data_IF_968067121924
#
_entry.id   IF_968067121924
#
_cell.length_a   1.000
_cell.length_b   1.000
_cell.length_c   1.000
_cell.angle_alpha   90.00
_cell.angle_beta   90.00
_cell.angle_gamma   90.00
#
_symmetry.space_group_name_H-M   'P 1'
#
loop_
_entity.id
_entity.type
_entity.pdbx_description
1 polymer ?
#
# COMPACT_ATOMS: atom_id res chain seq x y z
N UNK A 1 37.18 -42.50 -28.30
CA UNK A 1 36.64 -41.32 -28.95
C UNK A 1 35.56 -40.73 -28.19
N UNK A 2 35.48 -40.23 -26.95
CA UNK A 2 34.36 -39.94 -26.07
C UNK A 2 34.56 -39.10 -25.18
N UNK A 3 35.29 -37.29 -25.69
CA UNK A 3 35.31 -36.20 -24.78
C UNK A 3 34.74 -34.96 -25.19
N UNK A 4 33.83 -34.85 -26.17
CA UNK A 4 33.27 -33.55 -26.75
C UNK A 4 31.41 -33.38 -26.61
N UNK A 5 31.07 -34.21 -25.66
CA UNK A 5 29.22 -33.85 -25.46
C UNK A 5 29.19 -33.13 -23.47
N UNK A 6 30.03 -33.15 -23.07
CA UNK A 6 29.84 -32.31 -21.59
C UNK A 6 29.26 -30.73 -21.83
N UNK A 7 30.09 -30.00 -22.11
CA UNK A 7 30.66 -28.77 -22.57
C UNK A 7 29.34 -27.93 -22.95
N UNK A 8 28.46 -28.70 -23.75
CA UNK A 8 26.94 -27.63 -24.22
C UNK A 8 25.92 -28.10 -23.62
N UNK A 9 25.80 -28.87 -22.69
CA UNK A 9 24.69 -28.87 -21.50
C UNK A 9 25.20 -28.30 -19.91
N UNK A 10 26.54 -27.72 -19.89
CA UNK A 10 26.99 -26.79 -19.00
C UNK A 10 26.32 -25.13 -19.14
N UNK A 11 26.56 -24.97 -20.49
CA UNK A 11 25.96 -23.67 -21.06
C UNK A 11 24.52 -23.45 -21.24
N UNK A 12 23.57 -24.76 -21.02
CA UNK A 12 22.32 -24.74 -21.01
C UNK A 12 21.53 -24.38 -19.59
N UNK A 13 22.02 -24.85 -18.41
CA UNK A 13 22.03 -24.90 -17.60
C UNK A 13 22.15 -23.17 -16.94
N UNK A 14 23.55 -22.44 -17.09
CA UNK A 14 23.85 -21.13 -16.76
C UNK A 14 22.63 -20.36 -17.36
N UNK A 15 22.45 -20.78 -18.56
CA UNK A 15 21.12 -19.69 -19.33
C UNK A 15 19.78 -19.51 -18.81
N UNK A 16 19.85 -20.79 -18.03
CA UNK A 16 18.09 -21.04 -17.41
C UNK A 16 18.00 -20.24 -16.13
N UNK A 17 19.31 -20.12 -15.19
CA UNK A 17 19.50 -19.23 -14.48
C UNK A 17 19.39 -17.86 -14.51
N UNK A 18 19.67 -17.30 -15.34
CA UNK A 18 19.58 -15.83 -16.00
C UNK A 18 18.36 -15.64 -16.02
N UNK A 19 17.22 -16.41 -16.68
CA UNK A 19 16.08 -15.78 -16.65
C UNK A 19 15.54 -16.58 -15.06
N UNK A 20 15.77 -15.61 -14.25
CA UNK A 20 15.35 -15.17 -12.90
C UNK A 20 14.39 -13.71 -12.89
N UNK A 21 13.30 -13.99 -13.97
CA UNK A 21 12.22 -12.77 -13.60
C UNK A 21 11.75 -12.31 -12.13
N UNK A 22 13.05 -11.96 -11.45
CA UNK A 22 12.78 -11.49 -10.05
C UNK A 22 11.35 -10.92 -10.27
N UNK A 23 10.47 -11.18 -9.90
CA UNK A 23 9.42 -11.16 -9.77
C UNK A 23 8.91 -9.47 -9.76
N UNK A 24 9.10 -8.12 -11.10
CA UNK A 24 8.22 -7.30 -10.53
C UNK A 24 6.68 -7.39 -9.84
N UNK A 25 6.53 -7.69 -8.94
CA UNK A 25 5.42 -7.59 -8.30
C UNK A 25 4.96 -6.25 -8.64
N UNK A 26 3.94 -5.87 -9.29
CA UNK A 26 3.37 -4.89 -9.73
C UNK A 26 2.82 -4.42 -8.17
N UNK A 27 2.77 -3.36 -8.44
CA UNK A 27 2.40 -2.82 -7.39
C UNK A 27 1.01 -2.85 -6.52
N UNK A 28 0.67 -2.64 -5.72
CA UNK A 28 -0.34 -2.92 -5.03
C UNK A 28 -1.57 -1.79 -5.63
N UNK A 29 -2.86 -2.29 -6.15
CA UNK A 29 -3.67 -1.30 -6.64
C UNK A 29 -4.27 -0.69 -5.54
N UNK A 30 -5.07 0.28 -5.44
CA UNK A 30 -5.77 1.48 -4.20
C UNK A 30 -6.88 0.58 -3.92
N UNK A 31 -7.22 -0.11 -4.69
CA UNK A 31 -8.74 -1.69 -4.10
C UNK A 31 -7.93 -2.56 -2.97
N UNK A 32 -6.77 -2.64 -3.64
CA UNK A 32 -6.17 -4.28 -3.00
C UNK A 32 -5.46 -3.45 -1.63
N UNK A 33 -5.30 -2.00 -1.63
CA UNK A 33 -4.97 -1.29 -0.31
C UNK A 33 -5.78 -0.93 0.43
N UNK A 34 -7.19 -0.86 -0.09
CA UNK A 34 -8.43 -0.53 0.64
C UNK A 34 -9.15 -1.29 1.54
N UNK A 35 -8.72 -2.65 1.06
CA UNK A 35 -9.76 -3.58 0.99
C UNK A 35 -8.35 -4.38 2.15
N UNK A 36 -7.64 -4.04 2.66
CA UNK A 36 -6.99 -4.17 3.91
C UNK A 36 -6.87 -3.72 4.94
N UNK A 37 -7.41 -2.06 4.85
CA UNK A 37 -7.44 -0.93 5.69
C UNK A 37 -8.02 -1.70 7.11
N UNK A 38 -9.46 -2.37 6.66
CA UNK A 38 -10.42 -2.73 7.91
C UNK A 38 -8.93 -3.66 9.02
N UNK A 39 -8.60 -4.49 8.41
CA UNK A 39 -7.80 -5.00 9.37
C UNK A 39 -6.99 -4.85 9.86
N UNK A 40 -5.82 -3.40 9.32
CA UNK A 40 -4.90 -2.73 9.69
C UNK A 40 -5.30 -2.13 10.73
N UNK A 41 -6.09 -1.13 10.61
CA UNK A 41 -6.71 -0.14 11.29
C UNK A 41 -7.37 -0.95 12.87
N UNK A 42 -8.22 -2.17 12.69
CA UNK A 42 -8.50 -3.17 13.62
C UNK A 42 -7.62 -3.45 14.72
N UNK A 43 -6.50 -3.79 13.65
CA UNK A 43 -5.26 -3.94 14.72
C UNK A 43 -4.67 -3.59 16.25
N UNK A 44 -4.65 -2.10 15.63
CA UNK A 44 -4.31 -1.20 16.48
C UNK A 44 -5.28 -0.30 17.27
N UNK A 45 -6.21 0.12 16.91
CA UNK A 45 -7.31 1.00 17.25
C UNK A 45 -8.75 0.02 17.26
N UNK A 46 -9.76 0.41 18.50
CA UNK A 46 -10.77 -0.18 19.15
C UNK A 46 -11.79 0.65 18.18
N UNK A 47 -11.88 1.94 18.00
CA UNK A 47 -12.62 2.93 17.03
C UNK A 47 -12.74 2.13 15.76
N UNK A 48 -14.59 2.09 15.55
CA UNK A 48 -14.69 1.50 14.39
C UNK A 48 -14.44 2.77 13.13
N UNK A 49 -14.36 2.48 11.86
CA UNK A 49 -14.17 3.54 10.72
C UNK A 49 -15.68 3.65 10.40
N UNK A 50 -16.23 4.55 9.67
CA UNK A 50 -17.25 4.98 9.20
C UNK A 50 -16.77 4.68 7.68
N UNK A 51 -15.98 5.13 6.98
CA UNK A 51 -15.61 4.70 6.13
C UNK A 51 -14.14 5.74 5.68
N UNK A 52 -13.35 4.73 4.61
CA UNK A 52 -11.90 5.43 3.78
C UNK A 52 -12.38 6.15 2.85
N UNK A 53 -11.30 7.11 2.61
CA UNK A 53 -11.49 7.70 1.20
C UNK A 53 -10.33 7.90 0.54
N UNK A 54 -9.88 6.92 -0.39
CA UNK A 54 -8.28 7.06 -1.07
C UNK A 54 -8.38 8.02 -1.69
N UNK A 55 -7.18 8.27 -1.43
CA UNK A 55 -5.84 9.47 -2.69
C UNK A 55 -6.90 10.68 -2.54
N UNK A 56 -6.99 11.30 -1.43
CA UNK A 56 -7.87 12.95 -1.45
C UNK A 56 -7.19 13.75 -2.59
N UNK A 57 -6.27 13.80 -2.30
CA UNK A 57 -5.65 14.65 -3.34
C UNK A 57 -5.42 14.68 -4.86
N UNK A 58 -5.82 13.10 -5.34
CA UNK A 58 -5.32 12.97 -6.37
C UNK A 58 -3.64 12.69 -6.55
N UNK A 59 -2.83 12.79 -5.64
CA UNK A 59 -1.45 13.05 -6.14
C UNK A 59 -0.90 11.46 -7.00
N UNK A 60 -1.32 10.37 -6.20
CA UNK A 60 -1.00 8.98 -6.35
C UNK A 60 -0.25 8.47 -5.34
N UNK A 61 0.26 7.54 -5.75
CA UNK A 61 1.42 6.72 -4.77
C UNK A 61 2.33 7.28 -4.40
N UNK A 62 2.96 7.70 -2.90
CA UNK A 62 4.47 8.42 -2.83
C UNK A 62 5.56 7.19 -2.48
N UNK A 63 6.64 7.15 -3.40
CA UNK A 63 7.68 6.31 -3.69
C UNK A 63 8.80 6.87 -2.79
N UNK A 64 8.99 6.46 -1.52
CA UNK A 64 10.93 6.73 -1.39
C UNK A 64 11.53 5.53 -0.94
N UNK A 65 13.12 6.07 -0.24
CA UNK A 65 13.96 4.96 -0.02
C UNK A 65 13.74 5.14 1.29
N UNK A 66 13.76 4.15 2.10
CA UNK A 66 14.20 3.82 3.42
C UNK A 66 14.90 2.20 3.21
N UNK A 67 16.09 2.71 4.20
CA UNK A 67 17.43 1.75 4.25
C UNK A 67 17.83 0.98 3.17
N UNK A 68 17.73 1.99 1.53
CA UNK A 68 17.91 1.50 0.81
C UNK A 68 16.53 0.82 0.11
N UNK A 69 15.84 0.56 0.51
CA UNK A 69 14.43 -0.39 0.25
C UNK A 69 13.41 1.17 -0.49
N UNK A 70 12.67 0.08 -1.20
CA UNK A 70 11.75 1.16 -1.76
C UNK A 70 10.48 1.08 -1.03
N UNK A 71 10.15 1.54 -0.50
CA UNK A 71 8.70 2.37 0.31
C UNK A 71 7.77 2.99 -0.32
N UNK A 72 6.69 2.52 -0.38
CA UNK A 72 5.06 3.35 -1.02
C UNK A 72 4.29 3.33 -0.33
N UNK A 73 3.76 4.67 -0.26
CA UNK A 73 2.73 5.41 0.43
C UNK A 73 1.53 5.95 0.11
N UNK A 74 0.35 4.62 0.54
CA UNK A 74 -0.90 5.23 -0.16
C UNK A 74 -1.26 6.08 0.81
N UNK A 75 -2.15 7.26 0.53
CA UNK A 75 -2.96 8.06 1.33
C UNK A 75 -4.36 8.35 1.27
N UNK A 76 -4.75 7.93 2.71
CA UNK A 76 -6.35 7.88 3.20
C UNK A 76 -6.19 9.16 3.76
N UNK A 77 -8.06 8.83 4.02
CA UNK A 77 -8.85 9.93 5.15
C UNK A 77 -9.51 8.75 5.66
N UNK A 78 -9.23 8.27 6.60
CA UNK A 78 -10.08 7.74 7.66
C UNK A 78 -11.54 8.69 8.30
N UNK A 79 -12.47 8.49 8.59
CA UNK A 79 -14.15 9.22 8.68
C UNK A 79 -14.13 8.44 10.29
N UNK A 80 -13.83 8.69 11.28
CA UNK A 80 -14.63 8.02 12.39
C UNK A 80 -14.96 8.71 12.92
N UNK A 81 -15.80 8.51 14.34
CA UNK A 81 -17.33 8.57 15.14
C UNK A 81 -16.15 9.72 15.80
N UNK A 82 -16.56 10.96 16.58
CA UNK A 82 -16.22 11.53 17.42
C UNK A 82 -16.07 10.83 18.84
N UNK A 83 -14.92 10.78 20.00
CA UNK A 83 -15.21 10.53 20.86
C UNK A 83 -15.30 11.68 21.33
N UNK A 84 -16.40 11.72 22.44
CA UNK A 84 -16.95 12.89 23.68
C UNK A 84 -17.29 11.82 25.39
N UNK A 85 -16.48 12.92 25.88
CA UNK A 85 -16.89 12.19 27.06
C UNK A 85 -18.36 12.76 28.18
N UNK A 86 -18.62 11.83 28.67
CA UNK A 86 -20.11 12.26 29.03
C UNK A 86 -19.85 12.66 30.56
N UNK A 87 -21.02 13.41 31.38
CA UNK A 87 -20.79 13.94 32.53
C UNK A 87 -20.20 12.92 33.50
N UNK A 88 -20.73 11.77 33.25
CA UNK A 88 -20.94 10.27 33.74
C UNK A 88 -19.00 10.03 33.97
N UNK A 89 -18.16 10.83 32.87
CA UNK A 89 -16.71 10.15 32.37
C UNK A 89 -16.65 9.05 31.90
N UNK A 90 -17.98 8.01 30.88
CA UNK A 90 -18.36 7.22 30.63
C UNK A 90 -17.51 7.62 28.91
N UNK A 91 -17.54 6.92 27.58
CA UNK A 91 -16.81 7.91 26.66
C UNK A 91 -18.20 7.20 25.80
N UNK A 92 -18.59 8.08 24.73
CA UNK A 92 -19.44 8.08 24.22
C UNK A 92 -19.03 8.48 22.26
N UNK A 93 -19.92 8.19 21.84
CA UNK A 93 -19.51 8.29 20.37
C UNK A 93 -20.65 9.15 19.66
N UNK A 94 -20.03 10.65 19.60
CA UNK A 94 -21.33 11.44 18.68
C UNK A 94 -21.29 10.98 17.36
N UNK A 95 -22.07 11.51 16.36
CA UNK A 95 -22.79 11.26 14.91
C UNK A 95 -21.53 12.00 14.32
N UNK A 96 -21.28 13.19 15.04
CA UNK A 96 -20.11 14.08 14.16
C UNK A 96 -18.79 13.23 14.20
N UNK A 97 -18.26 13.39 12.85
CA UNK A 97 -17.39 12.49 11.87
C UNK A 97 -16.28 13.38 12.10
N UNK A 98 -15.00 12.95 12.64
CA UNK A 98 -13.94 13.25 12.53
C UNK A 98 -13.23 12.68 11.12
N UNK A 99 -12.34 13.62 10.45
CA UNK A 99 -11.44 13.29 9.10
C UNK A 99 -9.95 12.94 10.24
N UNK A 100 -9.41 11.57 10.05
CA UNK A 100 -8.12 11.45 10.65
C UNK A 100 -7.05 11.19 9.23
N UNK A 101 -6.34 11.89 8.67
CA UNK A 101 -4.78 11.61 7.72
C UNK A 101 -4.33 10.23 7.89
N UNK A 102 -4.36 9.48 6.82
CA UNK A 102 -4.04 8.14 7.65
C UNK A 102 -2.83 7.73 6.26
N UNK A 103 -2.07 7.13 6.67
CA UNK A 103 -0.73 6.88 5.09
C UNK A 103 -0.92 5.22 5.55
N UNK A 104 -0.97 4.18 4.49
CA UNK A 104 -1.07 2.70 4.34
C UNK A 104 0.50 2.76 3.72
N UNK A 105 1.22 2.24 4.33
CA UNK A 105 2.96 1.90 4.06
C UNK A 105 3.00 0.51 3.66
N UNK A 106 3.75 0.19 2.62
CA UNK A 106 4.31 -1.31 1.88
C UNK A 106 5.38 -1.13 1.89
N UNK A 107 5.62 -2.30 2.45
CA UNK A 107 7.19 -2.78 2.29
C UNK A 107 7.47 -4.00 1.81
N UNK A 108 7.87 -4.02 0.46
CA UNK A 108 7.61 -5.30 -0.28
C UNK A 108 8.56 -6.50 0.21
N UNK A 109 9.50 -6.23 1.04
CA UNK A 109 10.81 -6.88 1.17
C UNK A 109 11.03 -7.74 2.39
N UNK A 110 9.74 -7.05 3.30
CA UNK A 110 9.23 -7.76 4.91
C UNK A 110 8.58 -8.60 4.59
N UNK A 111 8.84 -9.49 5.78
CA UNK A 111 7.16 -10.60 5.81
C UNK A 111 5.87 -9.66 6.01
N UNK A 112 6.17 -9.00 7.07
CA UNK A 112 5.56 -7.87 7.25
C UNK A 112 5.17 -6.91 6.53
N UNK A 113 4.77 -7.41 5.32
CA UNK A 113 4.61 -5.85 3.87
C UNK A 113 3.88 -4.87 4.52
N UNK A 114 2.98 -4.65 5.72
CA UNK A 114 2.12 -4.08 5.44
C UNK A 114 1.77 -2.91 6.93
N UNK A 115 1.61 -1.52 7.07
CA UNK A 115 1.64 -0.98 7.72
C UNK A 115 0.74 0.62 8.12
N UNK A 116 0.40 0.77 9.00
CA UNK A 116 -0.26 2.36 8.89
C UNK A 116 0.28 3.38 9.89
N UNK A 117 0.66 4.58 9.44
CA UNK A 117 1.12 5.57 9.88
C UNK A 117 -0.32 7.03 9.80
N UNK A 118 0.04 7.77 10.96
CA UNK A 118 -0.67 8.61 11.26
C UNK A 118 0.16 9.98 11.48
N UNK A 119 1.41 10.21 10.60
CA UNK A 119 2.20 11.16 10.63
C UNK A 119 1.44 12.30 9.38
N UNK A 120 2.13 13.58 9.46
CA UNK A 120 1.97 14.49 8.19
C UNK A 120 3.20 13.84 7.37
N UNK A 121 2.72 14.02 5.68
CA UNK A 121 3.30 13.71 4.60
C UNK A 121 4.82 14.70 4.91
N UNK A 122 5.21 15.06 5.43
CA UNK A 122 6.44 15.73 5.30
C UNK A 122 7.34 14.54 6.41
N UNK A 123 6.70 14.28 7.64
CA UNK A 123 7.49 13.24 8.49
C UNK A 123 7.59 12.09 8.08
N UNK A 124 6.84 11.52 7.47
CA UNK A 124 7.52 9.90 6.62
C UNK A 124 8.41 9.49 6.17
N UNK A 125 8.71 8.44 7.08
CA UNK A 125 10.23 8.22 6.48
C UNK A 125 10.86 7.94 5.18
N UNK A 126 12.01 8.60 4.85
CA UNK A 126 12.72 8.16 3.87
C UNK A 126 12.98 9.05 2.97
N UNK A 127 14.00 9.16 2.12
CA UNK A 127 14.27 10.09 1.19
C UNK A 127 14.30 9.92 -0.43
N UNK A 128 14.85 10.37 -1.21
CA UNK A 128 14.34 10.08 -2.52
C UNK A 128 12.88 10.20 -2.91
N UNK A 129 12.44 11.35 -2.45
CA UNK A 129 10.70 11.01 -2.43
C UNK A 129 10.60 11.95 -3.95
N UNK A 130 9.42 10.45 -4.64
CA UNK A 130 8.59 10.55 -6.13
C UNK A 130 7.01 9.99 -5.88
N UNK A 131 6.34 11.05 -6.39
CA UNK A 131 4.97 10.79 -6.69
C UNK A 131 5.12 9.67 -8.14
N UNK A 132 4.19 8.61 -7.71
CA UNK A 132 4.07 7.92 -8.62
C UNK A 132 2.34 7.90 -9.11
N UNK A 133 1.96 8.37 -10.52
CA UNK A 133 0.68 8.46 -10.80
C UNK A 133 0.50 6.65 -11.32
N UNK A 134 -0.91 6.13 -10.50
CA UNK A 134 -1.09 4.90 -10.96
C UNK A 134 -1.48 5.08 -12.38
N UNK A 135 -1.48 4.38 -13.15
CA UNK A 135 -2.72 4.40 -14.86
C UNK A 135 -3.45 4.20 -14.41
N UNK A 136 -4.77 5.16 -14.46
CA UNK A 136 -6.08 4.49 -13.92
C UNK A 136 -6.07 3.38 -14.99
N UNK A 137 -6.45 2.50 -14.47
CA UNK A 137 -6.81 0.91 -15.41
C UNK A 137 -8.33 1.41 -15.27
N UNK A 138 -8.53 2.04 -16.73
CA UNK A 138 -10.02 2.46 -17.37
C UNK A 138 -10.54 1.30 -17.06
N UNK A 139 -11.74 0.88 -16.48
CA UNK A 139 -12.46 -0.02 -15.98
C UNK A 139 -13.04 0.15 -17.70
N UNK A 140 -13.62 -0.63 -18.74
CA UNK A 140 -14.28 -1.04 -19.88
C UNK A 140 -15.32 -1.39 -19.28
N UNK A 141 -16.12 -0.28 -18.66
CA UNK A 141 -17.61 -0.55 -17.97
C UNK A 141 -18.23 0.72 -17.84
N UNK A 142 -18.45 1.73 -18.94
CA UNK A 142 -19.18 2.23 -19.03
C UNK A 142 -19.17 3.20 -20.53
N UNK A 143 -19.34 2.12 -21.87
CA UNK A 143 -20.36 2.00 -22.57
C UNK A 143 -21.19 1.32 -22.63
N UNK A 144 -22.69 1.61 -22.81
CA UNK A 144 -23.69 0.80 -22.41
C UNK A 144 -24.82 1.37 -21.39
N UNK A 145 -25.20 2.37 -21.48
CA UNK A 145 -26.48 2.35 -21.44
C UNK A 145 -27.11 3.75 -22.63
N UNK A 146 -27.92 3.43 -23.55
CA UNK A 146 -28.46 4.40 -24.77
C UNK A 146 -29.48 5.83 -23.75
#
# INVERSE_FOLDING_TARGET
MLKRIALGKALLLLLLIAINPAGAESLPGWQTVQDKLPLLWSSRFPVKVHRFLANPEKKGILRTVVQGHAVYYYHFIAIIPRPQRTESRKIEYTPEARRVEIWVRYRPWLAEKWDLSFARQDLLPGSNRKWLRQATSVHPARALYP
#
